data_IF_402205295467
#
_entry.id   IF_402205295467
#
_cell.length_a   1.000
_cell.length_b   1.000
_cell.length_c   1.000
_cell.angle_alpha   90.00
_cell.angle_beta   90.00
_cell.angle_gamma   90.00
#
_symmetry.space_group_name_H-M   'P 1'
#
loop_
_entity.id
_entity.type
_entity.pdbx_description
1 polymer ?
#
# COMPACT_ATOMS: atom_id res chain seq x y z
N UNK A 1 -4.86 -58.07 -25.30
CA UNK A 1 -4.22 -57.39 -24.25
C UNK A 1 -2.72 -56.73 -24.17
N UNK A 2 -2.35 -56.56 -25.56
CA UNK A 2 -1.16 -55.81 -25.53
C UNK A 2 -1.10 -53.88 -25.80
N UNK A 3 -3.01 -53.51 -26.78
CA UNK A 3 -3.26 -52.12 -27.00
C UNK A 3 -3.29 -51.73 -25.61
N UNK A 4 -4.11 -52.14 -24.79
CA UNK A 4 -4.37 -51.58 -23.43
C UNK A 4 -3.55 -50.76 -22.78
N UNK A 5 -2.22 -51.91 -22.56
CA UNK A 5 -1.06 -51.40 -21.96
C UNK A 5 -0.39 -50.10 -22.25
N UNK A 6 0.15 -50.00 -23.86
CA UNK A 6 0.30 -48.77 -24.12
C UNK A 6 -0.36 -47.61 -24.01
N UNK A 7 -1.50 -47.62 -24.34
CA UNK A 7 -2.71 -46.27 -24.04
C UNK A 7 -2.49 -46.13 -22.77
N UNK A 8 -2.98 -47.30 -21.82
CA UNK A 8 -2.41 -46.48 -20.01
C UNK A 8 -0.83 -46.11 -20.15
N UNK A 9 0.00 -46.43 -20.83
CA UNK A 9 1.39 -46.16 -20.17
C UNK A 9 1.47 -44.70 -20.95
N UNK A 10 0.72 -44.40 -22.78
CA UNK A 10 0.77 -42.81 -22.83
C UNK A 10 -0.28 -41.98 -22.05
N UNK A 11 -1.12 -42.49 -21.78
CA UNK A 11 -2.04 -41.27 -20.41
C UNK A 11 -1.59 -41.15 -19.42
N UNK A 12 -0.85 -42.06 -18.58
CA UNK A 12 0.18 -41.83 -17.87
C UNK A 12 1.26 -40.89 -17.93
N UNK A 13 2.25 -41.38 -19.33
CA UNK A 13 3.18 -40.15 -19.56
C UNK A 13 2.31 -38.93 -19.88
N UNK A 14 1.60 -38.94 -20.59
CA UNK A 14 0.83 -37.65 -20.87
C UNK A 14 0.16 -36.81 -19.56
N UNK A 15 -0.08 -37.30 -18.50
CA UNK A 15 -0.17 -36.93 -17.45
C UNK A 15 0.86 -36.26 -16.29
N UNK A 16 2.13 -37.23 -17.24
CA UNK A 16 2.83 -36.83 -15.88
C UNK A 16 4.09 -35.55 -16.68
N UNK A 17 3.92 -35.48 -17.88
CA UNK A 17 4.62 -34.44 -18.48
C UNK A 17 3.69 -33.50 -18.35
N UNK A 18 2.16 -33.34 -18.01
CA UNK A 18 1.30 -32.10 -17.61
C UNK A 18 1.77 -31.78 -15.96
N UNK A 19 2.03 -32.74 -15.57
CA UNK A 19 2.23 -32.55 -13.99
C UNK A 19 4.04 -31.67 -14.17
N UNK A 20 4.47 -32.01 -15.03
CA UNK A 20 5.71 -32.04 -14.94
C UNK A 20 6.27 -30.17 -15.89
N UNK A 21 5.02 -29.58 -16.88
CA UNK A 21 4.98 -28.36 -17.21
C UNK A 21 4.44 -27.77 -16.55
N UNK A 22 3.34 -27.98 -15.28
CA UNK A 22 2.78 -27.23 -14.04
C UNK A 22 3.63 -27.06 -13.05
N UNK A 23 4.94 -27.62 -13.15
CA UNK A 23 5.85 -27.70 -11.47
C UNK A 23 6.88 -26.95 -12.66
N UNK A 24 6.98 -26.35 -13.70
CA UNK A 24 8.09 -26.22 -14.21
C UNK A 24 7.86 -24.49 -14.79
N UNK A 25 6.15 -24.46 -14.76
CA UNK A 25 5.82 -23.17 -15.21
C UNK A 25 5.26 -22.63 -13.58
N UNK A 26 5.81 -23.34 -12.24
CA UNK A 26 5.74 -22.61 -10.83
C UNK A 26 6.62 -21.93 -10.84
N UNK A 27 8.05 -22.37 -11.93
CA UNK A 27 9.48 -22.36 -11.32
C UNK A 27 9.54 -21.27 -12.13
N UNK A 28 10.06 -19.24 -11.77
CA UNK A 28 10.47 -18.61 -12.78
C UNK A 28 9.77 -17.86 -13.33
N UNK A 29 9.18 -17.02 -13.27
CA UNK A 29 8.65 -16.13 -13.70
C UNK A 29 9.46 -14.80 -13.06
N UNK A 30 10.34 -14.54 -12.95
CA UNK A 30 11.38 -13.47 -12.24
C UNK A 30 10.21 -12.43 -11.95
N UNK A 31 9.83 -12.33 -10.41
CA UNK A 31 8.93 -10.91 -9.82
C UNK A 31 9.87 -9.95 -10.66
N UNK A 32 9.39 -9.08 -11.62
CA UNK A 32 9.95 -8.25 -12.27
C UNK A 32 10.19 -7.06 -11.07
N UNK A 33 11.45 -7.17 -11.25
CA UNK A 33 11.92 -5.96 -10.11
C UNK A 33 11.24 -4.73 -10.70
N UNK A 34 11.06 -3.89 -9.46
CA UNK A 34 10.19 -2.48 -9.90
C UNK A 34 11.36 -1.83 -11.50
N UNK A 35 10.96 -1.00 -11.99
CA UNK A 35 12.12 -0.45 -12.80
C UNK A 35 11.39 1.38 -13.16
N UNK A 36 11.88 1.63 -12.28
CA UNK A 36 11.41 3.14 -12.10
C UNK A 36 11.55 3.79 -14.03
N UNK A 37 12.34 3.64 -14.69
CA UNK A 37 12.16 3.83 -15.59
C UNK A 37 11.05 3.10 -16.82
N UNK A 38 10.68 2.26 -16.59
CA UNK A 38 9.57 1.97 -17.14
C UNK A 38 8.36 2.37 -16.41
N UNK A 39 8.28 2.51 -15.41
CA UNK A 39 7.09 3.56 -14.61
C UNK A 39 7.27 4.68 -15.17
N UNK A 40 7.97 5.29 -15.49
CA UNK A 40 7.64 6.97 -15.75
C UNK A 40 7.91 6.63 -17.69
N UNK A 41 8.13 5.66 -18.11
CA UNK A 41 7.60 5.69 -19.60
C UNK A 41 6.07 5.47 -19.56
N UNK A 42 5.50 4.72 -18.61
CA UNK A 42 4.16 4.12 -18.32
C UNK A 42 3.33 6.07 -18.19
N UNK A 43 3.77 6.38 -16.95
CA UNK A 43 3.49 7.72 -16.59
C UNK A 43 3.05 8.93 -17.92
N UNK A 44 4.33 8.80 -18.56
CA UNK A 44 4.25 9.41 -20.49
C UNK A 44 3.77 9.65 -20.75
N UNK A 45 2.90 8.43 -21.34
CA UNK A 45 2.16 7.72 -22.15
C UNK A 45 0.56 7.75 -21.72
N UNK A 46 0.38 8.32 -20.34
CA UNK A 46 -0.55 8.82 -19.93
C UNK A 46 -0.97 9.96 -20.13
N UNK A 47 -2.80 10.15 -21.25
CA UNK A 47 -2.80 11.66 -21.43
C UNK A 47 -3.93 12.16 -20.84
N UNK A 48 -3.25 13.21 -20.38
CA UNK A 48 -4.23 14.30 -19.27
C UNK A 48 -5.63 14.07 -19.83
N UNK A 49 -6.30 13.82 -20.52
CA UNK A 49 -7.58 13.70 -20.86
C UNK A 49 -8.12 12.79 -20.47
N UNK A 50 -7.22 11.51 -20.30
CA UNK A 50 -8.09 10.58 -19.37
C UNK A 50 -7.97 11.09 -17.63
N UNK A 51 -7.32 11.59 -16.93
CA UNK A 51 -7.78 12.07 -15.75
C UNK A 51 -9.09 12.54 -15.93
N UNK A 52 -9.80 12.99 -16.47
CA UNK A 52 -10.94 14.04 -16.36
C UNK A 52 -12.18 13.03 -17.70
N UNK A 53 -11.66 11.95 -17.89
CA UNK A 53 -12.49 10.66 -18.73
C UNK A 53 -13.31 10.36 -18.14
N UNK A 54 -14.59 10.22 -18.24
CA UNK A 54 -15.62 9.24 -17.28
C UNK A 54 -15.13 7.91 -16.64
N UNK A 55 -15.43 7.89 -15.80
CA UNK A 55 -14.54 6.76 -14.96
C UNK A 55 -15.40 5.84 -13.62
N UNK A 56 -17.05 5.96 -14.17
CA UNK A 56 -17.95 5.05 -13.86
C UNK A 56 -19.13 4.49 -14.98
N UNK A 57 -18.86 3.01 -15.02
CA UNK A 57 -19.99 2.10 -15.96
C UNK A 57 -20.19 1.50 -15.19
N UNK A 58 -21.64 0.62 -15.77
CA UNK A 58 -21.90 -0.67 -14.98
C UNK A 58 -21.81 -0.69 -13.65
N UNK A 59 -22.32 0.28 -12.77
CA UNK A 59 -22.62 0.69 -11.57
C UNK A 59 -20.86 0.50 -11.08
N UNK A 60 -19.98 0.21 -11.88
CA UNK A 60 -18.34 -0.15 -11.44
C UNK A 60 -17.58 1.29 -11.71
N UNK A 61 -16.67 1.66 -10.09
CA UNK A 61 -15.85 2.84 -10.96
C UNK A 61 -14.28 2.06 -11.52
N UNK A 62 -13.80 2.68 -12.23
CA UNK A 62 -12.68 2.04 -13.20
C UNK A 62 -11.67 3.81 -13.48
N UNK A 63 -9.83 3.14 -13.22
CA UNK A 63 -9.35 4.25 -13.21
C UNK A 63 -9.11 4.26 -14.91
N UNK A 64 -9.46 5.36 -15.91
CA UNK A 64 -8.98 5.15 -17.60
C UNK A 64 -7.46 5.19 -17.37
N UNK A 65 -6.91 5.62 -16.57
CA UNK A 65 -5.33 6.44 -17.19
C UNK A 65 -5.03 4.83 -16.40
N UNK A 66 -5.19 3.87 -15.78
CA UNK A 66 -4.93 2.40 -15.27
C UNK A 66 -5.44 1.69 -15.36
N UNK A 67 -5.17 1.14 -16.29
CA UNK A 67 -6.66 0.02 -16.84
C UNK A 67 -5.77 -1.33 -15.94
N UNK A 68 -6.69 -1.56 -14.70
CA UNK A 68 -6.81 -2.28 -13.84
C UNK A 68 -7.19 -4.07 -14.08
N UNK A 69 -6.50 -4.64 -14.80
CA UNK A 69 -6.84 -6.19 -15.27
C UNK A 69 -7.61 -6.60 -14.19
N UNK A 70 -9.03 -7.22 -14.87
CA UNK A 70 -9.26 -8.24 -13.47
C UNK A 70 -8.99 -8.98 -13.26
N UNK A 71 -8.76 -9.05 -11.91
CA UNK A 71 -8.17 -10.37 -11.40
C UNK A 71 -9.03 -11.70 -10.95
N UNK A 72 -9.04 -12.31 -11.21
CA UNK A 72 -9.79 -13.79 -10.89
C UNK A 72 -9.55 -14.52 -9.82
N UNK A 73 -10.11 -15.54 -9.38
CA UNK A 73 -10.12 -16.39 -8.29
C UNK A 73 -8.30 -16.75 -8.42
N UNK A 74 -7.66 -17.41 -9.48
CA UNK A 74 -6.38 -18.24 -9.85
C UNK A 74 -5.44 -17.43 -9.38
N UNK A 75 -5.45 -15.95 -9.80
CA UNK A 75 -4.72 -15.07 -9.55
C UNK A 75 -4.42 -14.62 -7.99
N UNK A 76 -5.36 -14.76 -7.26
CA UNK A 76 -5.28 -15.15 -5.55
C UNK A 76 -4.60 -16.09 -5.45
N UNK A 77 -4.70 -17.23 -5.91
CA UNK A 77 -4.45 -18.24 -5.34
C UNK A 77 -2.84 -18.52 -5.85
N UNK A 78 -2.21 -17.95 -6.93
CA UNK A 78 -1.03 -18.11 -7.65
C UNK A 78 -0.20 -16.83 -6.04
N UNK A 79 -0.84 -15.96 -6.18
CA UNK A 79 -0.58 -14.63 -5.19
C UNK A 79 0.25 -15.28 -4.05
N UNK A 80 -0.81 -15.80 -3.35
CA UNK A 80 -0.70 -16.52 -2.12
C UNK A 80 -0.22 -17.62 -1.90
N UNK A 81 0.19 -18.34 -2.91
CA UNK A 81 1.50 -19.44 -3.29
C UNK A 81 2.88 -18.98 -3.68
N UNK A 82 2.53 -17.55 -3.97
CA UNK A 82 4.10 -16.71 -4.62
C UNK A 82 5.18 -16.70 -3.93
N UNK A 83 6.30 -16.76 -3.84
CA UNK A 83 7.13 -16.42 -3.21
C UNK A 83 7.02 -14.99 -2.34
N UNK A 84 7.44 -14.45 -0.74
CA UNK A 84 7.43 -13.76 -0.41
C UNK A 84 8.24 -12.82 -1.25
N UNK A 85 8.32 -11.19 -0.68
CA UNK A 85 9.20 -10.37 -1.45
C UNK A 85 10.52 -11.00 -0.33
N UNK A 86 11.77 -10.70 -1.21
CA UNK A 86 13.09 -10.58 -0.20
C UNK A 86 13.96 -9.92 0.03
N UNK A 87 13.13 -9.27 1.38
CA UNK A 87 13.55 -8.38 2.59
C UNK A 87 15.28 -8.74 3.19
N UNK A 88 16.70 -8.08 3.01
CA UNK A 88 17.15 -8.37 4.03
C UNK A 88 16.62 -8.45 5.47
N UNK A 89 17.95 -9.01 6.31
CA UNK A 89 17.72 -8.84 7.56
C UNK A 89 17.50 -7.29 8.06
N UNK A 90 18.12 -6.84 7.62
CA UNK A 90 18.01 -4.92 8.15
C UNK A 90 16.72 -4.66 7.60
N UNK A 91 16.15 -4.66 6.17
CA UNK A 91 15.05 -4.06 6.28
C UNK A 91 13.91 -4.53 7.25
N UNK A 92 13.99 -5.94 7.22
CA UNK A 92 12.93 -6.50 8.26
C UNK A 92 13.03 -5.94 9.35
N UNK A 93 14.09 -5.79 10.17
CA UNK A 93 14.55 -5.56 11.54
C UNK A 93 14.11 -3.72 11.58
N UNK A 94 14.77 -3.15 10.40
CA UNK A 94 14.56 -1.73 10.20
C UNK A 94 13.30 -1.09 11.32
N UNK A 95 13.69 0.13 12.05
CA UNK A 95 12.49 0.84 12.51
C UNK A 95 12.81 2.17 12.48
N UNK A 96 11.97 3.19 12.57
CA UNK A 96 12.32 4.63 11.79
C UNK A 96 12.53 5.16 13.19
N UNK A 97 13.24 5.82 13.12
CA UNK A 97 13.79 6.91 14.76
C UNK A 97 12.87 7.65 15.17
N UNK A 98 12.31 7.71 16.69
CA UNK A 98 11.78 9.07 17.06
C UNK A 98 12.46 9.74 17.46
N UNK A 99 12.12 11.12 16.97
CA UNK A 99 13.13 12.22 17.39
C UNK A 99 12.52 12.53 18.77
N UNK A 100 13.11 12.81 19.84
CA UNK A 100 12.89 13.16 21.49
C UNK A 100 12.82 14.17 21.14
N UNK A 101 11.41 15.13 21.85
CA UNK A 101 11.00 16.53 22.24
C UNK A 101 10.48 17.54 20.91
N UNK A 102 9.97 16.39 19.42
CA UNK A 102 9.21 16.87 18.83
C UNK A 102 8.43 17.79 19.14
N UNK A 103 7.46 17.73 20.10
CA UNK A 103 6.57 18.99 20.17
C UNK A 103 6.69 20.06 20.78
N UNK A 104 8.14 20.17 21.25
CA UNK A 104 9.21 21.43 21.66
C UNK A 104 9.63 22.08 20.00
N UNK A 105 10.61 21.37 19.45
CA UNK A 105 11.18 21.35 18.49
C UNK A 105 10.06 21.93 17.25
N UNK A 106 8.74 21.52 17.33
CA UNK A 106 7.55 22.30 16.37
C UNK A 106 7.29 23.86 17.20
N UNK A 107 7.13 23.67 18.05
CA UNK A 107 7.37 25.12 18.71
C UNK A 107 8.01 26.18 18.47
N UNK A 108 9.23 25.67 18.28
CA UNK A 108 10.54 26.36 17.83
C UNK A 108 10.53 26.71 16.17
N UNK A 109 10.14 25.87 15.51
CA UNK A 109 9.84 25.77 14.17
C UNK A 109 9.74 27.18 13.78
N UNK A 110 10.45 27.87 12.53
CA UNK A 110 9.54 29.19 12.41
C UNK A 110 9.27 29.01 10.69
N UNK A 111 8.37 29.17 9.96
CA UNK A 111 8.05 28.96 8.58
C UNK A 111 7.93 27.65 8.43
N UNK A 112 7.35 27.56 6.73
CA UNK A 112 7.25 25.69 6.12
C UNK A 112 7.62 24.74 6.95
N UNK A 113 6.91 23.40 6.98
CA UNK A 113 7.64 22.53 7.88
C UNK A 113 6.70 21.29 7.43
N UNK A 114 7.26 19.71 7.10
CA UNK A 114 6.25 18.36 7.20
C UNK A 114 7.27 17.51 8.42
N UNK A 115 6.23 17.36 9.06
CA UNK A 115 6.62 16.33 10.20
C UNK A 115 5.71 14.88 9.79
N UNK A 116 6.91 13.62 9.61
CA UNK A 116 6.48 12.09 9.61
C UNK A 116 5.98 12.17 11.11
N UNK A 117 4.27 11.73 11.39
CA UNK A 117 3.90 11.47 12.54
C UNK A 117 4.09 9.68 12.57
N UNK A 118 3.69 9.24 11.67
CA UNK A 118 3.90 7.55 11.60
C UNK A 118 2.92 7.07 10.33
N UNK A 119 3.31 5.72 9.84
CA UNK A 119 1.97 5.45 8.79
C UNK A 119 1.90 6.52 7.69
N UNK A 120 1.03 6.59 7.59
CA UNK A 120 0.27 8.03 6.07
C UNK A 120 -0.14 9.51 6.58
N UNK A 121 0.58 9.44 8.50
CA UNK A 121 -0.15 10.42 8.92
C UNK A 121 1.49 11.90 9.07
N UNK A 122 0.89 12.51 8.14
CA UNK A 122 2.01 14.23 7.94
C UNK A 122 0.83 15.25 8.32
N UNK A 123 1.49 15.94 9.46
CA UNK A 123 1.32 17.34 9.64
C UNK A 123 2.63 18.38 8.93
N UNK A 124 1.70 18.42 8.15
CA UNK A 124 2.61 19.91 7.15
C UNK A 124 1.79 21.42 7.80
N UNK A 125 2.57 22.27 7.49
CA UNK A 125 2.43 23.92 7.56
C UNK A 125 3.04 24.19 6.80
N UNK A 126 1.80 25.14 6.00
CA UNK A 126 2.64 25.55 4.77
C UNK A 126 1.87 27.18 4.53
N UNK A 127 2.39 28.30 5.09
CA UNK A 127 1.92 29.51 5.24
C UNK A 127 0.96 29.75 5.95
N UNK A 128 1.19 29.30 7.08
CA UNK A 128 0.61 29.31 8.54
C UNK A 128 -0.51 28.20 8.76
N UNK A 129 -1.03 27.83 7.65
CA UNK A 129 -1.85 26.85 7.71
C UNK A 129 -1.40 25.28 8.03
N UNK A 130 -2.03 24.92 8.90
CA UNK A 130 -2.06 23.03 9.00
C UNK A 130 -2.75 22.20 8.52
N UNK A 131 -1.61 21.54 7.95
CA UNK A 131 -3.01 20.20 6.81
C UNK A 131 -2.28 19.06 7.76
N UNK A 132 -3.65 17.90 7.84
CA UNK A 132 -2.76 16.77 8.63
C UNK A 132 -3.34 15.12 7.08
N UNK A 133 -2.79 14.92 6.85
CA UNK A 133 -2.91 13.31 6.23
C UNK A 133 -3.65 12.23 6.73
N UNK A 134 -4.44 11.41 6.76
CA UNK A 134 -4.79 10.53 6.75
C UNK A 134 -4.25 10.12 8.18
N UNK A 135 -4.95 10.48 9.23
CA UNK A 135 -4.57 10.78 10.36
C UNK A 135 -5.21 9.45 11.30
N UNK A 136 -3.87 9.04 11.51
CA UNK A 136 -4.00 7.64 12.52
C UNK A 136 -3.32 8.04 14.10
N UNK A 137 -3.72 7.91 15.48
CA UNK A 137 -2.62 8.14 16.59
C UNK A 137 -3.34 6.86 17.24
N UNK A 138 -4.30 6.17 16.72
CA UNK A 138 -4.63 5.14 17.77
C UNK A 138 -3.33 3.92 17.57
N UNK A 139 -3.43 3.63 18.24
CA UNK A 139 -2.19 1.97 18.83
C UNK A 139 -2.53 0.82 17.40
N UNK A 140 -4.02 1.19 17.24
CA UNK A 140 -4.42 -0.35 16.13
C UNK A 140 -5.25 0.85 14.97
N UNK A 141 -5.18 -0.67 13.59
CA UNK A 141 -5.87 -0.06 13.05
C UNK A 141 -7.19 -1.19 12.34
N UNK A 142 -7.83 -1.36 13.78
CA UNK A 142 -8.82 -1.98 13.78
C UNK A 142 -8.15 -3.71 14.42
N UNK A 143 -7.58 -4.44 14.06
CA UNK A 143 -6.58 -5.85 14.12
C UNK A 143 -5.18 -5.48 14.56
N UNK A 144 -4.14 -5.29 13.50
CA UNK A 144 -3.32 -4.60 13.57
C UNK A 144 -2.39 -3.79 14.44
N UNK A 145 -1.51 -4.10 15.34
CA UNK A 145 -0.93 -2.98 16.09
C UNK A 145 0.05 -1.92 15.92
N UNK A 146 0.10 -0.95 15.83
CA UNK A 146 1.20 -0.10 15.00
C UNK A 146 2.56 -0.92 15.58
N UNK A 147 3.82 -0.52 14.91
CA UNK A 147 5.15 -1.22 15.45
C UNK A 147 5.35 -0.08 15.93
N UNK A 148 5.56 1.09 15.70
CA UNK A 148 6.48 2.32 16.50
C UNK A 148 5.31 3.52 16.81
N UNK A 149 5.67 3.83 17.88
CA UNK A 149 4.76 5.12 18.07
C UNK A 149 4.55 5.69 17.21
N UNK A 150 3.62 7.24 17.59
CA UNK A 150 3.74 7.96 16.98
C UNK A 150 4.22 9.32 17.05
N UNK A 151 5.04 10.13 16.00
CA UNK A 151 6.08 10.90 16.54
C UNK A 151 5.43 11.58 17.66
N UNK A 152 3.82 12.06 17.87
CA UNK A 152 3.38 13.22 18.90
C UNK A 152 2.01 12.27 19.24
N UNK A 153 1.80 12.20 20.88
CA UNK A 153 0.55 11.92 20.79
C UNK A 153 -0.60 12.81 20.46
N UNK A 154 -1.90 12.29 20.00
CA UNK A 154 -2.81 13.31 19.88
C UNK A 154 -3.13 14.64 21.04
N UNK A 155 -2.86 14.33 22.22
CA UNK A 155 -2.60 15.29 22.83
C UNK A 155 -1.66 16.44 22.63
N UNK A 156 -0.83 16.11 22.84
CA UNK A 156 0.89 17.18 22.05
C UNK A 156 0.26 17.69 20.93
N UNK A 157 -0.35 16.93 19.97
CA UNK A 157 -0.72 17.43 18.96
C UNK A 157 -1.82 18.42 18.66
N UNK A 158 -2.90 18.13 19.82
CA UNK A 158 -4.11 19.36 20.07
C UNK A 158 -3.33 20.75 21.01
N UNK A 159 -2.28 20.41 21.41
CA UNK A 159 -1.26 21.79 22.54
C UNK A 159 -1.00 22.56 21.39
N UNK A 160 -0.41 21.82 20.00
CA UNK A 160 0.27 22.68 19.06
C UNK A 160 -0.42 23.28 17.82
N UNK A 161 -1.81 22.67 17.51
CA UNK A 161 -2.55 22.81 16.74
C UNK A 161 -3.56 23.14 16.87
N UNK A 162 -4.50 24.35 16.27
CA UNK A 162 -5.83 24.91 17.04
C UNK A 162 -6.60 24.90 15.73
N UNK A 163 -6.33 25.28 15.14
CA UNK A 163 -6.96 24.89 13.87
C UNK A 163 -6.53 24.27 12.31
N UNK A 164 -6.77 22.87 12.13
CA UNK A 164 -6.68 21.89 11.04
C UNK A 164 -7.54 21.17 9.56
N UNK A 165 -6.64 21.92 8.36
CA UNK A 165 -6.73 21.26 7.08
C UNK A 165 -7.01 19.18 7.38
N UNK A 166 -7.59 18.26 7.12
CA UNK A 166 -7.87 16.78 6.85
C UNK A 166 -7.70 16.64 5.87
N UNK A 167 -7.35 15.64 5.62
CA UNK A 167 -7.13 15.11 3.92
C UNK A 167 -7.19 13.85 4.09
N UNK A 168 -7.90 13.07 4.02
CA UNK A 168 -8.38 11.06 3.66
C UNK A 168 -8.57 11.28 2.44
N UNK A 169 -7.15 9.78 2.40
CA UNK A 169 -7.05 9.07 0.99
C UNK A 169 -7.72 8.91 0.55
N UNK A 170 -8.76 7.74 1.56
CA UNK A 170 -9.60 6.39 1.15
C UNK A 170 -10.23 6.15 2.88
N UNK A 171 -11.64 5.26 2.75
CA UNK A 171 -11.81 4.70 4.16
C UNK A 171 -11.65 3.78 4.27
N UNK A 172 -10.15 3.28 4.74
CA UNK A 172 -9.36 1.84 5.82
C UNK A 172 -9.22 2.31 6.86
N UNK A 173 -9.11 1.64 7.76
CA UNK A 173 -8.84 2.01 9.11
C UNK A 173 -7.37 2.47 9.48
N UNK A 174 -6.48 1.91 8.81
CA UNK A 174 -5.52 2.74 9.04
C UNK A 174 -5.30 4.17 8.34
N UNK A 175 -6.26 4.43 7.70
CA UNK A 175 -5.94 6.00 7.07
C UNK A 175 -7.72 6.85 7.43
N UNK A 176 -8.55 5.84 8.07
CA UNK A 176 -9.44 6.80 8.64
C UNK A 176 -9.82 6.60 10.09
N UNK A 177 -9.02 6.43 11.02
CA UNK A 177 -9.65 6.51 12.77
C UNK A 177 -10.20 7.26 13.33
N UNK A 178 -11.37 6.32 13.40
CA UNK A 178 -12.37 7.17 14.19
C UNK A 178 -12.18 7.70 15.56
N UNK A 179 -11.26 6.72 16.60
CA UNK A 179 -11.35 7.54 17.54
C UNK A 179 -10.27 8.89 17.45
N UNK A 180 -9.55 8.70 16.35
CA UNK A 180 -8.58 10.54 16.44
C UNK A 180 -9.56 11.30 15.51
N UNK A 181 -10.43 10.82 14.82
CA UNK A 181 -11.10 12.00 13.90
C UNK A 181 -12.33 12.58 14.82
N UNK A 182 -12.61 11.85 16.22
CA UNK A 182 -13.49 12.70 17.38
C UNK A 182 -12.76 13.54 18.34
N UNK A 183 -11.48 13.53 18.38
CA UNK A 183 -10.46 14.43 19.29
C UNK A 183 -9.71 15.04 18.95
N UNK A 184 -9.54 15.48 17.31
CA UNK A 184 -9.26 16.53 16.75
C UNK A 184 -9.80 17.45 16.58
N UNK A 185 -9.01 18.75 16.97
CA UNK A 185 -9.58 20.17 16.83
C UNK A 185 -10.27 20.23 15.94
N UNK A 186 -11.73 21.56 16.05
CA UNK A 186 -12.54 21.83 14.98
C UNK A 186 -12.13 22.97 14.11
#
# INVERSE_FOLDING_TARGET
MKQSKSMVFLISLALLLLFLTIITSCSARDKKNFSETQWALQVDKTLAKDLYSTHYKDKKFFAPWMKMEDKGFLDVLKWKLSSKANYTNQERTFLPRLIPDTAKRLKQTQGNFILWIGHNTFLIRIDGAYWLTDPIFSKRALLPARVTPPALTLKEFNTLVKDINIVISHNHYDHLDRPTMKDLPQ
#
